data_IF_719396574403
#
_entry.id   IF_719396574403
#
_cell.length_a   1.000
_cell.length_b   1.000
_cell.length_c   1.000
_cell.angle_alpha   90.00
_cell.angle_beta   90.00
_cell.angle_gamma   90.00
#
_symmetry.space_group_name_H-M   'P 1'
#
loop_
_entity.id
_entity.type
_entity.pdbx_description
1 polymer ?
#
# COMPACT_ATOMS: atom_id res chain seq x y z
N UNK A 1 22.46 -7.02 -2.15
CA UNK A 1 21.17 -7.67 -2.09
C UNK A 1 20.18 -8.39 -3.22
N UNK A 2 20.33 -9.84 -3.34
CA UNK A 2 19.46 -10.32 -4.09
C UNK A 2 17.68 -9.96 -4.36
N UNK A 3 17.25 -9.12 -5.09
CA UNK A 3 15.97 -8.86 -4.76
C UNK A 3 15.23 -9.86 -4.17
N UNK A 4 14.25 -8.74 -3.30
CA UNK A 4 13.68 -9.89 -2.44
C UNK A 4 12.63 -10.72 -3.16
N UNK A 5 12.57 -11.43 -3.37
CA UNK A 5 12.00 -12.84 -4.28
C UNK A 5 10.55 -12.67 -4.44
N UNK A 6 10.03 -11.79 -5.59
CA UNK A 6 8.80 -11.46 -6.40
C UNK A 6 7.69 -12.59 -6.01
N UNK A 7 8.17 -13.50 -5.61
CA UNK A 7 7.59 -15.34 -5.56
C UNK A 7 7.17 -15.55 -4.07
N UNK A 8 7.44 -14.76 -3.00
CA UNK A 8 6.69 -15.23 -1.59
C UNK A 8 5.77 -14.19 -1.27
N UNK A 9 4.99 -15.58 -0.83
CA UNK A 9 3.37 -14.83 -0.08
C UNK A 9 3.42 -14.21 1.50
N UNK A 10 3.16 -13.13 1.33
CA UNK A 10 3.30 -12.63 3.11
C UNK A 10 1.76 -12.64 3.89
N UNK A 11 1.93 -12.96 5.22
CA UNK A 11 0.99 -12.21 6.00
C UNK A 11 1.68 -12.17 7.73
N UNK A 12 0.63 -11.54 8.06
CA UNK A 12 0.66 -10.12 9.51
C UNK A 12 -0.74 -10.35 9.83
N UNK A 13 -0.60 -10.44 11.32
CA UNK A 13 -1.64 -9.42 11.96
C UNK A 13 -1.48 -8.22 11.81
N UNK A 14 -2.74 -7.80 11.21
CA UNK A 14 -2.68 -5.89 10.77
C UNK A 14 -3.41 -5.19 11.92
N UNK A 15 -3.87 -6.06 12.77
CA UNK A 15 -4.98 -5.18 14.00
C UNK A 15 -3.53 -4.89 15.46
N UNK A 16 -3.53 -3.66 15.97
CA UNK A 16 -2.63 -4.09 16.95
C UNK A 16 -2.90 -5.20 17.89
N UNK A 17 -1.74 -5.56 18.39
CA UNK A 17 -1.75 -6.62 19.61
C UNK A 17 -2.39 -6.89 21.12
N UNK A 18 -2.89 -8.02 21.51
CA UNK A 18 -3.96 -7.59 22.20
C UNK A 18 -4.94 -8.88 22.03
N UNK A 19 -5.61 -8.51 23.24
CA UNK A 19 -7.47 -9.05 23.32
C UNK A 19 -7.93 -8.03 22.68
N UNK A 20 -9.00 -8.31 22.03
CA UNK A 20 -10.27 -7.76 21.03
C UNK A 20 -10.79 -8.63 20.93
N UNK A 21 -12.12 -7.92 20.38
CA UNK A 21 -13.19 -8.62 20.06
C UNK A 21 -13.01 -8.84 18.28
N UNK A 22 -11.98 -8.49 17.69
CA UNK A 22 -12.03 -8.63 16.34
C UNK A 22 -10.01 -8.60 16.08
N UNK A 23 -9.88 -9.73 15.88
CA UNK A 23 -8.40 -9.33 14.74
C UNK A 23 -8.21 -9.41 13.21
N UNK A 24 -7.55 -8.89 12.98
CA UNK A 24 -7.37 -8.93 10.90
C UNK A 24 -5.79 -9.48 10.85
N UNK A 25 -5.97 -10.47 10.25
CA UNK A 25 -4.82 -11.23 9.46
C UNK A 25 -4.91 -10.96 7.99
N UNK A 26 -3.42 -10.47 7.67
CA UNK A 26 -3.91 -9.86 6.12
C UNK A 26 -2.81 -10.89 5.35
N UNK A 27 -2.88 -11.19 4.20
CA UNK A 27 -2.00 -11.92 3.40
C UNK A 27 -1.88 -11.45 2.01
N UNK A 28 -0.74 -11.37 1.52
CA UNK A 28 -0.48 -10.82 0.38
C UNK A 28 0.22 -11.77 -0.68
N UNK A 29 0.34 -11.77 -1.80
CA UNK A 29 1.15 -12.12 -2.72
C UNK A 29 0.70 -13.27 -3.73
N UNK A 30 1.71 -13.70 -4.61
CA UNK A 30 0.94 -14.45 -5.69
C UNK A 30 0.62 -15.81 -5.17
N UNK A 31 0.32 -16.46 -4.11
CA UNK A 31 -0.58 -17.29 -3.49
C UNK A 31 -0.85 -16.92 -2.49
N UNK A 32 -1.45 -16.00 -2.10
CA UNK A 32 -2.59 -15.78 -1.47
C UNK A 32 -3.97 -15.94 -1.45
N UNK A 33 -4.68 -16.28 -2.85
CA UNK A 33 -5.71 -17.05 -3.11
C UNK A 33 -5.63 -18.51 -2.78
N UNK A 34 -4.52 -18.83 -2.35
CA UNK A 34 -4.53 -20.59 -1.84
C UNK A 34 -5.13 -21.01 -0.24
N UNK A 35 -4.62 -19.94 0.03
CA UNK A 35 -5.52 -19.44 1.58
C UNK A 35 -7.09 -20.01 1.36
N UNK A 36 -7.53 -19.65 0.43
CA UNK A 36 -8.86 -19.94 0.61
C UNK A 36 -9.72 -21.11 -0.04
N UNK A 37 -8.63 -22.14 -0.33
CA UNK A 37 -8.61 -23.52 -1.01
C UNK A 37 -8.53 -24.38 0.67
N UNK A 38 -7.19 -24.19 1.22
CA UNK A 38 -6.47 -24.76 1.83
C UNK A 38 -7.27 -24.72 3.43
N UNK A 39 -7.81 -23.22 3.85
CA UNK A 39 -7.70 -23.15 5.02
C UNK A 39 -9.77 -22.65 5.60
N UNK A 40 -10.45 -22.78 3.99
CA UNK A 40 -11.73 -22.68 4.43
C UNK A 40 -12.41 -22.92 3.18
N UNK A 41 -13.58 -23.67 3.11
CA UNK A 41 -14.98 -24.37 2.17
C UNK A 41 -16.17 -23.60 2.07
N UNK A 42 -16.82 -23.35 1.42
CA UNK A 42 -16.17 -22.94 -0.07
C UNK A 42 -15.60 -21.85 0.22
N UNK A 43 -14.74 -21.67 -1.39
CA UNK A 43 -14.22 -20.50 -1.59
C UNK A 43 -15.18 -19.22 -1.36
N UNK A 44 -14.49 -18.06 -1.00
CA UNK A 44 -15.47 -16.99 -1.10
C UNK A 44 -15.94 -16.26 -2.59
N UNK A 45 -16.45 -15.50 -2.86
CA UNK A 45 -16.89 -14.54 -4.07
C UNK A 45 -15.78 -13.16 -3.59
N UNK A 46 -14.79 -12.96 -5.13
CA UNK A 46 -14.21 -12.05 -4.61
C UNK A 46 -15.11 -10.22 -4.04
N UNK A 47 -14.02 -9.49 -3.32
CA UNK A 47 -14.96 -8.24 -2.68
C UNK A 47 -16.21 -8.35 -2.05
N UNK A 48 -16.40 -9.82 -1.54
CA UNK A 48 -17.59 -10.07 -0.44
C UNK A 48 -17.17 -10.78 0.46
N UNK A 49 -17.86 -9.61 1.88
CA UNK A 49 -17.56 -10.63 3.19
C UNK A 49 -18.27 -11.44 2.89
N UNK A 50 -17.65 -13.18 3.60
CA UNK A 50 -18.35 -13.78 3.71
C UNK A 50 -17.84 -14.41 5.25
N UNK A 51 -19.10 -15.36 5.88
CA UNK A 51 -18.61 -16.00 7.33
C UNK A 51 -18.11 -17.17 6.88
N UNK A 52 -16.56 -17.75 7.55
CA UNK A 52 -16.64 -19.28 7.00
C UNK A 52 -15.93 -19.42 8.08
N UNK A 53 -15.70 -21.08 8.52
CA UNK A 53 -14.63 -21.55 9.31
C UNK A 53 -13.55 -21.50 8.88
N UNK A 54 -12.46 -20.86 10.02
CA UNK A 54 -11.35 -20.72 8.79
C UNK A 54 -10.45 -22.54 9.83
N UNK A 55 -9.96 -23.61 9.00
CA UNK A 55 -9.45 -24.91 9.33
C UNK A 55 -8.04 -24.77 8.84
N UNK A 56 -7.07 -25.60 10.28
CA UNK A 56 -5.96 -25.77 9.82
C UNK A 56 -5.60 -26.71 8.31
N UNK A 57 -4.69 -26.54 7.32
CA UNK A 57 -4.63 -26.67 6.13
C UNK A 57 -4.24 -28.16 6.01
N UNK A 58 -3.33 -28.65 6.96
CA UNK A 58 -3.08 -30.14 6.98
C UNK A 58 -4.16 -31.41 7.58
N UNK A 59 -4.22 -30.99 8.92
CA UNK A 59 -5.23 -31.73 9.45
C UNK A 59 -7.07 -31.75 9.45
N UNK A 60 -7.12 -29.85 8.79
CA UNK A 60 -8.79 -29.60 8.51
C UNK A 60 -9.30 -29.13 9.98
N UNK A 61 -8.31 -29.71 11.34
CA UNK A 61 -9.32 -28.96 12.48
C UNK A 61 -9.74 -27.44 12.27
N UNK A 62 -11.00 -27.22 12.93
CA UNK A 62 -11.39 -26.02 13.20
C UNK A 62 -10.33 -24.97 14.37
N UNK A 63 -9.97 -23.88 13.49
CA UNK A 63 -9.26 -23.14 14.10
C UNK A 63 -10.47 -21.83 14.84
N UNK A 64 -10.91 -21.55 13.48
CA UNK A 64 -11.99 -20.28 14.17
C UNK A 64 -13.29 -20.14 13.58
N UNK A 65 -13.86 -19.12 13.49
CA UNK A 65 -14.97 -18.94 12.60
C UNK A 65 -15.36 -17.15 12.49
N UNK A 66 -15.34 -16.54 11.57
CA UNK A 66 -15.26 -15.16 11.24
C UNK A 66 -15.50 -14.85 10.27
N UNK A 67 -15.35 -13.87 9.57
CA UNK A 67 -15.34 -13.06 8.21
C UNK A 67 -14.02 -13.25 7.42
N UNK A 68 -14.23 -13.48 5.65
CA UNK A 68 -13.22 -13.33 4.85
C UNK A 68 -13.28 -12.43 4.14
N UNK A 69 -12.18 -11.72 3.36
CA UNK A 69 -12.35 -10.73 1.76
C UNK A 69 -11.64 -11.03 1.05
N UNK A 70 -11.35 -11.32 0.06
CA UNK A 70 -10.65 -11.99 -1.09
C UNK A 70 -10.54 -10.20 -2.01
N UNK A 71 -9.15 -10.16 -2.45
CA UNK A 71 -9.11 -8.83 -3.65
C UNK A 71 -8.25 -9.36 -4.43
N UNK A 72 -9.08 -10.07 -5.58
CA UNK A 72 -7.60 -10.01 -6.61
C UNK A 72 -7.07 -9.28 -7.42
N UNK A 73 -5.58 -9.03 -7.24
CA UNK A 73 -4.72 -8.21 -7.97
C UNK A 73 -5.48 -8.06 -9.59
N UNK A 74 -5.28 -6.92 -10.14
CA UNK A 74 -4.21 -6.01 -9.30
C UNK A 74 -5.09 -4.75 -8.65
N UNK A 75 -6.41 -4.88 -8.61
CA UNK A 75 -7.13 -4.13 -7.50
C UNK A 75 -7.17 -4.35 -6.45
N UNK A 76 -6.04 -4.48 -5.49
CA UNK A 76 -6.11 -4.78 -3.89
C UNK A 76 -4.90 -3.11 -3.16
N UNK A 77 -4.48 -3.69 -2.47
CA UNK A 77 -3.81 -2.80 -1.70
C UNK A 77 -2.40 -2.65 -2.37
N UNK A 78 -1.93 -4.00 -2.02
CA UNK A 78 -0.84 -4.20 -2.54
C UNK A 78 -0.50 -4.19 -3.95
N UNK A 79 -1.39 -4.57 -4.73
CA UNK A 79 -1.85 -4.95 -6.41
C UNK A 79 -1.56 -6.44 -6.68
N UNK A 80 -1.20 -6.60 -5.49
CA UNK A 80 -1.24 -8.50 -5.65
C UNK A 80 -2.29 -8.97 -5.12
N UNK A 81 -2.95 -10.43 -5.09
CA UNK A 81 -3.68 -10.96 -4.63
C UNK A 81 -3.88 -10.50 -3.22
N UNK A 82 -4.65 -10.22 -2.20
CA UNK A 82 -5.10 -9.98 -0.80
C UNK A 82 -5.53 -10.74 -0.49
N UNK A 83 -6.03 -11.50 0.57
CA UNK A 83 -6.66 -11.77 1.65
C UNK A 83 -6.97 -11.04 3.11
N UNK A 84 -8.25 -10.63 3.23
CA UNK A 84 -8.30 -11.05 4.74
C UNK A 84 -8.85 -11.43 5.70
N UNK A 85 -8.35 -11.88 6.64
CA UNK A 85 -9.12 -12.73 7.72
C UNK A 85 -9.44 -12.08 8.82
N UNK A 86 -10.76 -11.73 9.33
CA UNK A 86 -11.22 -11.42 10.65
C UNK A 86 -11.66 -12.63 11.29
N UNK A 87 -10.87 -12.53 12.17
CA UNK A 87 -11.09 -13.94 13.33
C UNK A 87 -11.19 -12.82 15.00
N UNK A 88 -11.61 -14.09 16.06
CA UNK A 88 -11.74 -13.42 17.33
C UNK A 88 -10.39 -13.38 17.99
N UNK A 89 -10.54 -12.09 18.67
CA UNK A 89 -8.99 -11.20 18.69
C UNK A 89 -8.34 -11.94 19.99
N UNK A 90 -8.61 -13.47 20.50
CA UNK A 90 -7.70 -14.22 21.19
C UNK A 90 -6.67 -14.51 20.84
N UNK A 91 -5.51 -14.69 21.69
CA UNK A 91 -4.27 -14.46 21.78
C UNK A 91 -3.80 -15.56 21.11
N UNK A 92 -4.61 -17.25 21.66
CA UNK A 92 -4.56 -18.38 20.88
C UNK A 92 -5.22 -18.71 19.53
N UNK A 93 -5.92 -18.18 19.50
CA UNK A 93 -6.56 -17.94 17.86
C UNK A 93 -5.69 -17.21 16.86
N UNK A 94 -5.42 -15.89 17.29
CA UNK A 94 -4.31 -15.69 16.57
C UNK A 94 -3.19 -16.11 16.00
N UNK A 95 -2.73 -17.05 17.27
CA UNK A 95 -1.42 -17.45 17.34
C UNK A 95 -2.03 -18.95 16.17
N UNK A 96 -2.76 -19.69 16.85
CA UNK A 96 -3.44 -20.96 15.88
C UNK A 96 -3.01 -20.84 14.62
N UNK A 97 -3.58 -19.46 13.98
CA UNK A 97 -3.83 -19.38 13.04
C UNK A 97 -2.62 -18.56 11.62
N UNK A 98 -2.05 -17.78 12.60
CA UNK A 98 -0.62 -17.48 11.87
C UNK A 98 0.34 -18.31 11.78
N UNK A 99 0.52 -19.29 12.83
CA UNK A 99 1.17 -20.89 12.57
C UNK A 99 0.94 -21.85 11.62
N UNK A 100 -1.08 -22.07 11.31
CA UNK A 100 -1.03 -22.87 10.32
C UNK A 100 -0.67 -22.11 8.98
N UNK A 101 -0.61 -20.55 8.93
CA UNK A 101 -0.04 -20.09 8.07
C UNK A 101 1.14 -20.23 7.49
N UNK A 102 2.17 -20.39 8.30
CA UNK A 102 3.74 -20.58 8.64
C UNK A 102 4.06 -22.44 7.90
N UNK A 103 2.58 -23.12 7.59
CA UNK A 103 3.04 -24.31 7.82
C UNK A 103 2.79 -24.59 5.96
N UNK A 104 2.06 -23.45 5.53
CA UNK A 104 1.74 -23.11 3.95
C UNK A 104 3.30 -22.92 3.09
N UNK A 105 3.36 -23.91 2.23
CA UNK A 105 4.62 -23.69 1.25
C UNK A 105 4.63 -22.34 0.89
N UNK A 106 5.45 -21.98 0.57
CA UNK A 106 5.79 -20.54 0.11
C UNK A 106 5.29 -18.95 1.00
N UNK A 107 4.73 -19.61 2.48
CA UNK A 107 4.24 -18.24 3.22
C UNK A 107 5.52 -17.94 4.29
N UNK A 108 5.30 -16.35 4.23
CA UNK A 108 6.34 -16.36 5.96
C UNK A 108 5.55 -14.95 6.22
N UNK A 109 5.94 -14.81 7.45
CA UNK A 109 5.14 -13.51 8.46
C UNK A 109 6.28 -12.27 7.38
N UNK A 110 5.19 -11.46 7.40
CA UNK A 110 5.23 -10.03 7.36
C UNK A 110 6.53 -9.25 7.81
N UNK A 111 7.81 -8.86 6.88
CA UNK A 111 8.49 -7.61 7.82
C UNK A 111 7.82 -6.66 7.99
N UNK A 112 8.12 -5.31 9.19
CA UNK A 112 7.76 -4.10 9.06
C UNK A 112 7.52 -3.27 8.18
N UNK A 113 6.37 -2.89 8.06
CA UNK A 113 6.46 -1.60 6.19
C UNK A 113 6.19 -2.94 5.37
N UNK A 114 6.57 -3.89 4.80
CA UNK A 114 6.60 -4.56 3.87
C UNK A 114 5.03 -4.25 3.24
N UNK A 115 3.75 -4.69 3.77
CA UNK A 115 2.87 -4.31 2.98
C UNK A 115 2.61 -3.04 1.93
N UNK A 116 2.97 -2.07 2.46
CA UNK A 116 2.96 -0.55 2.32
C UNK A 116 4.33 -0.71 0.48
N UNK A 117 5.20 -1.26 1.59
CA UNK A 117 6.02 -1.53 0.38
C UNK A 117 6.05 -1.97 -0.82
N UNK A 118 5.43 -3.30 -1.13
CA UNK A 118 5.46 -4.15 -1.96
C UNK A 118 4.01 -2.97 -2.78
N UNK A 119 3.13 -2.46 -2.34
CA UNK A 119 1.93 -0.90 -2.34
C UNK A 119 2.72 -0.18 -3.60
N UNK A 120 3.60 -0.03 -2.92
CA UNK A 120 4.84 1.21 -3.38
C UNK A 120 5.41 0.45 -4.92
N UNK A 121 5.80 -0.75 -4.84
CA UNK A 121 6.47 -1.30 -5.49
C UNK A 121 5.81 -1.13 -6.70
N UNK A 122 4.55 -1.88 -6.59
CA UNK A 122 3.60 -2.16 -7.62
C UNK A 122 2.83 -0.81 -8.37
N UNK A 123 3.18 0.25 -7.94
CA UNK A 123 3.08 2.09 -8.00
C UNK A 123 1.05 2.18 -7.72
N UNK A 124 0.77 1.68 -6.39
CA UNK A 124 -0.30 1.55 -5.99
C UNK A 124 -0.23 2.91 -4.69
N UNK A 125 0.53 2.96 -4.35
CA UNK A 125 1.08 4.32 -3.38
C UNK A 125 2.52 4.82 -3.87
N UNK A 126 2.65 6.02 -3.94
CA UNK A 126 3.00 6.92 -3.85
C UNK A 126 4.52 6.80 -2.17
N UNK A 127 5.64 7.26 -2.43
CA UNK A 127 6.37 7.27 -1.14
C UNK A 127 5.54 8.40 -0.24
N UNK A 128 5.15 9.51 -0.45
CA UNK A 128 4.56 10.56 0.26
C UNK A 128 2.91 9.94 0.98
N UNK A 129 2.50 9.35 -0.02
CA UNK A 129 1.29 8.68 0.63
C UNK A 129 1.51 7.33 1.59
N UNK A 130 2.58 6.54 1.13
CA UNK A 130 3.07 5.89 2.45
C UNK A 130 3.40 6.27 3.79
N UNK A 131 4.17 7.47 3.65
CA UNK A 131 4.36 7.85 4.89
C UNK A 131 2.87 8.41 5.35
N UNK A 132 2.15 9.04 4.75
CA UNK A 132 0.97 9.95 5.76
C UNK A 132 -0.04 8.24 5.68
N UNK A 133 0.13 7.51 5.34
CA UNK A 133 -0.61 6.18 5.72
C UNK A 133 0.14 5.78 7.25
N UNK A 134 1.12 5.85 7.22
CA UNK A 134 1.89 5.59 8.75
C UNK A 134 1.40 6.51 9.51
N UNK A 135 1.83 7.54 9.42
CA UNK A 135 1.75 8.94 10.02
C UNK A 135 -0.14 9.12 10.34
N UNK A 136 -1.09 8.56 9.39
CA UNK A 136 -2.43 8.50 10.01
C UNK A 136 -3.04 7.42 11.34
N UNK A 137 -1.57 6.13 10.85
CA UNK A 137 -1.80 5.08 11.89
C UNK A 137 -1.82 5.75 13.41
N UNK A 138 -0.50 6.61 13.09
CA UNK A 138 0.42 7.14 14.67
C UNK A 138 -0.67 8.21 15.11
N UNK A 139 -1.02 9.06 14.20
CA UNK A 139 -1.95 10.16 14.41
C UNK A 139 -2.90 10.29 15.90
N UNK A 140 -2.67 11.42 17.00
CA UNK A 140 -3.07 10.97 18.00
C UNK A 140 -3.92 12.32 18.82
N UNK A 141 -3.91 13.15 17.40
CA UNK A 141 -4.50 14.71 17.42
C UNK A 141 -5.15 15.18 16.36
N UNK A 142 -6.55 15.60 16.28
CA UNK A 142 -6.94 15.78 14.69
C UNK A 142 -6.14 16.70 13.72
N UNK A 143 -5.42 17.34 14.12
CA UNK A 143 -4.65 17.96 13.49
C UNK A 143 -3.55 17.40 12.46
N UNK A 144 -3.15 16.30 13.40
CA UNK A 144 -2.32 15.12 13.03
C UNK A 144 -2.78 14.20 11.86
N UNK A 145 -4.58 13.89 12.32
CA UNK A 145 -5.47 12.83 11.16
C UNK A 145 -5.55 13.62 9.86
N UNK A 146 -5.99 14.96 9.96
CA UNK A 146 -6.37 15.36 8.69
C UNK A 146 -5.03 15.61 7.83
N UNK A 147 -3.71 16.25 8.50
CA UNK A 147 -2.47 16.90 8.09
C UNK A 147 -2.24 15.00 7.37
N UNK A 148 -2.36 13.63 7.85
CA UNK A 148 -2.08 12.52 7.68
C UNK A 148 -2.92 12.07 6.33
N UNK A 149 -3.78 11.91 6.63
CA UNK A 149 -4.90 11.75 5.56
C UNK A 149 -4.98 12.91 4.33
N UNK A 150 -4.74 14.04 4.37
CA UNK A 150 -4.44 14.64 2.85
C UNK A 150 -3.36 13.96 2.28
N UNK A 151 -2.10 13.74 3.05
CA UNK A 151 -0.87 13.18 2.17
C UNK A 151 -1.57 11.76 1.90
N UNK A 152 -1.86 10.87 2.90
CA UNK A 152 -2.20 9.85 2.32
C UNK A 152 -3.23 9.41 0.94
N UNK A 153 -3.65 10.61 0.54
CA UNK A 153 -4.88 10.77 -0.52
C UNK A 153 -4.19 11.40 -1.38
N UNK A 154 -2.84 11.35 -1.65
CA UNK A 154 -2.30 12.21 -2.91
C UNK A 154 -2.06 13.87 -2.62
N UNK A 155 -2.64 14.15 -1.47
CA UNK A 155 -2.87 16.21 -1.58
C UNK A 155 -1.27 16.45 -2.23
N UNK A 156 -0.44 16.12 -0.78
CA UNK A 156 0.81 16.19 -0.81
C UNK A 156 1.62 16.14 -2.20
N UNK A 157 1.49 15.05 -2.81
CA UNK A 157 1.96 14.66 -4.44
C UNK A 157 1.64 15.54 -5.17
N UNK A 158 0.14 15.85 -5.16
CA UNK A 158 -0.42 16.95 -6.34
C UNK A 158 0.27 18.09 -6.36
N UNK A 159 0.66 18.73 -5.14
CA UNK A 159 1.20 19.99 -5.22
C UNK A 159 2.79 19.84 -5.83
N UNK A 160 3.48 18.69 -5.70
CA UNK A 160 5.06 18.75 -5.87
C UNK A 160 4.93 18.15 -7.36
N UNK A 161 3.95 17.61 -7.61
CA UNK A 161 3.58 17.20 -9.17
C UNK A 161 3.71 18.87 -9.52
N UNK A 162 2.79 19.86 -9.54
CA UNK A 162 2.17 20.91 -9.83
C UNK A 162 3.88 21.48 -10.10
N UNK A 163 4.65 21.82 -8.99
CA UNK A 163 5.64 22.25 -9.41
C UNK A 163 6.65 21.95 -9.82
N UNK A 164 6.77 20.73 -10.30
CA UNK A 164 7.58 19.99 -11.15
C UNK A 164 6.84 19.99 -12.59
N UNK A 165 5.67 20.37 -13.13
CA UNK A 165 5.28 20.37 -14.29
C UNK A 165 6.02 22.14 -14.22
N UNK A 166 5.56 23.25 -13.57
CA UNK A 166 6.44 24.26 -13.43
C UNK A 166 7.72 24.71 -13.81
N UNK A 167 8.19 24.06 -12.84
CA UNK A 167 10.00 23.98 -12.87
C UNK A 167 10.27 23.39 -14.26
N UNK A 168 9.91 22.30 -14.76
CA UNK A 168 10.22 21.93 -15.87
C UNK A 168 9.66 22.80 -17.52
N UNK A 169 8.54 23.46 -17.55
CA UNK A 169 8.65 24.58 -18.12
C UNK A 169 9.18 26.05 -18.02
N UNK A 170 9.63 26.10 -16.80
CA UNK A 170 10.20 26.98 -16.72
C UNK A 170 11.93 26.81 -17.45
N UNK A 171 12.20 25.49 -17.28
CA UNK A 171 13.90 24.64 -17.72
C UNK A 171 13.58 25.08 -19.44
N UNK A 172 12.72 24.78 -19.79
CA UNK A 172 12.39 24.77 -21.19
C UNK A 172 12.47 25.98 -21.86
N UNK A 173 12.22 27.04 -21.36
CA UNK A 173 12.14 28.58 -21.36
C UNK A 173 13.66 28.93 -21.17
N UNK A 174 14.40 28.66 -20.63
CA UNK A 174 15.71 29.17 -20.23
C UNK A 174 16.50 28.46 -21.36
N UNK A 175 16.30 26.76 -21.27
CA UNK A 175 16.99 26.14 -23.12
C UNK A 175 16.81 26.93 -23.74
N UNK A 176 15.71 27.48 -24.11
CA UNK A 176 15.51 28.23 -25.28
C UNK A 176 15.93 29.25 -25.43
N UNK A 177 16.00 30.30 -24.54
CA UNK A 177 16.92 31.30 -24.04
C UNK A 177 18.37 31.01 -24.63
N UNK A 178 18.91 30.11 -24.39
CA UNK A 178 20.62 29.88 -24.27
C UNK A 178 20.65 29.39 -25.93
N UNK A 179 19.91 28.37 -26.50
CA UNK A 179 19.89 27.83 -27.68
C UNK A 179 19.99 28.84 -28.55
N UNK A 180 18.87 30.16 -28.47
CA UNK A 180 18.36 30.98 -29.32
C UNK A 180 19.13 32.69 -28.95
N UNK A 181 20.04 32.51 -28.77
CA UNK A 181 20.76 34.00 -27.89
C UNK A 181 21.29 34.72 -29.01
N UNK A 182 21.36 34.19 -30.04
CA UNK A 182 21.78 35.17 -31.37
C UNK A 182 20.53 35.93 -31.54
N UNK A 183 19.36 35.28 -31.83
CA UNK A 183 17.63 36.28 -31.59
C UNK A 183 17.23 36.76 -30.64
N UNK A 184 18.09 37.60 -30.62
CA UNK A 184 17.74 38.55 -29.16
C UNK A 184 16.13 38.68 -29.02
N UNK A 185 15.68 38.84 -29.52
CA UNK A 185 13.75 38.51 -29.21
C UNK A 185 13.64 37.41 -28.54
N UNK A 186 13.57 36.87 -28.93
CA UNK A 186 13.59 35.50 -28.09
C UNK A 186 14.15 35.09 -26.98
N UNK A 187 15.65 35.08 -26.31
CA UNK A 187 15.78 34.97 -25.74
C UNK A 187 15.43 35.74 -24.21
N UNK A 188 15.77 36.84 -24.44
CA UNK A 188 15.08 37.71 -23.19
C UNK A 188 13.68 37.19 -22.81
N UNK A 189 12.60 37.30 -23.97
CA UNK A 189 11.60 37.21 -23.33
C UNK A 189 11.33 35.41 -22.63
N UNK A 190 11.64 34.54 -23.65
CA UNK A 190 12.08 33.29 -23.06
C UNK A 190 12.52 33.23 -21.74
N UNK A 191 13.35 34.21 -21.29
CA UNK A 191 14.11 34.26 -19.93
C UNK A 191 13.09 35.03 -18.93
N UNK A 192 12.32 35.74 -19.65
CA UNK A 192 12.20 36.67 -18.17
C UNK A 192 10.60 35.99 -18.00
N UNK A 193 9.77 35.08 -18.78
CA UNK A 193 9.01 34.34 -18.59
C UNK A 193 8.76 32.89 -17.66
N UNK A 194 10.70 32.72 -18.16
CA UNK A 194 11.10 31.27 -16.63
C UNK A 194 10.94 31.98 -15.59
N UNK A 195 11.48 33.18 -15.98
CA UNK A 195 11.48 33.72 -14.35
C UNK A 195 10.48 34.22 -13.89
N UNK A 196 9.06 34.23 -14.27
CA UNK A 196 7.76 34.84 -13.68
C UNK A 196 7.30 33.47 -12.98
N UNK A 197 7.40 32.63 -14.31
CA UNK A 197 6.84 31.15 -13.77
C UNK A 197 7.49 30.70 -12.26
N UNK A 198 8.49 31.02 -11.92
CA UNK A 198 9.56 30.18 -11.01
C UNK A 198 9.08 31.22 -9.62
N UNK A 199 8.50 32.88 -10.03
CA UNK A 199 8.04 33.30 -9.07
C UNK A 199 6.71 32.98 -8.38
N UNK A 200 5.72 32.61 -9.07
CA UNK A 200 4.61 31.66 -8.71
C UNK A 200 4.47 30.31 -7.83
N UNK A 201 6.05 30.13 -7.49
CA UNK A 201 5.90 28.54 -6.83
C UNK A 201 6.55 29.02 -5.35
N UNK A 202 6.39 30.39 -4.58
CA UNK A 202 6.51 30.75 -3.57
C UNK A 202 5.26 31.39 -3.02
#
# INVERSE_FOLDING_TARGET
>A
MPPLSESTTIFALSTAPGRAGVALIRVSGPRAGQVLNLMMRPRPKPRIASARTFIHPVDSRPLDKGLVIWFPGPRSFTGEDVVELMLHGGRAVVSAVLDAMGEIHGFRPAEAGEFARRAFDNGKLDLTEAEGLADLIDAETEAQRRQALCQATGGLSAVIEGWRATLIDALALVEAAIDFSDEADVGERSFAQGRAMMETLE
#
